data_IF_124576043176
#
_entry.id   IF_124576043176
#
_cell.length_a   1.000
_cell.length_b   1.000
_cell.length_c   1.000
_cell.angle_alpha   90.00
_cell.angle_beta   90.00
_cell.angle_gamma   90.00
#
_symmetry.space_group_name_H-M   'P 1'
#
loop_
_entity.id
_entity.type
_entity.pdbx_description
1 polymer ?
#
# COMPACT_ATOMS: atom_id res chain seq x y z
N UNK A 1 9.62 5.97 -0.04
CA UNK A 1 9.72 4.50 -0.38
C UNK A 1 9.57 4.21 -2.41
N UNK A 2 10.31 3.47 -2.79
CA UNK A 2 10.08 3.00 -4.00
C UNK A 2 9.61 1.94 -4.30
N UNK A 3 8.93 1.93 -5.16
CA UNK A 3 7.95 0.26 -5.58
C UNK A 3 8.11 0.09 -6.89
N UNK A 4 9.05 -1.73 -6.58
CA UNK A 4 9.68 -1.96 -7.39
C UNK A 4 8.39 -3.02 -7.99
N UNK A 5 7.35 -2.39 -8.81
CA UNK A 5 6.10 -2.79 -9.72
C UNK A 5 5.62 -4.06 -10.28
N UNK A 6 4.88 -4.82 -9.74
CA UNK A 6 4.19 -6.26 -10.69
C UNK A 6 3.05 -5.51 -10.85
N UNK A 7 2.69 -6.15 -12.00
CA UNK A 7 1.55 -5.63 -13.05
C UNK A 7 0.14 -6.63 -13.27
N UNK A 8 0.74 -8.06 -12.75
CA UNK A 8 -0.37 -8.92 -13.53
C UNK A 8 -0.47 -9.37 -14.75
N UNK A 9 -1.49 -10.05 -14.80
CA UNK A 9 -1.85 -10.10 -16.77
C UNK A 9 -3.07 -9.92 -16.91
N UNK A 10 -3.77 -8.48 -16.59
CA UNK A 10 -4.32 -7.95 -16.87
C UNK A 10 -4.29 -6.91 -18.18
N UNK A 11 -2.93 -6.21 -18.36
CA UNK A 11 -2.18 -5.56 -19.14
C UNK A 11 -2.75 -4.22 -19.33
N UNK A 12 -3.25 -3.77 -18.16
CA UNK A 12 -3.88 -2.47 -18.01
C UNK A 12 -2.94 -1.27 -18.53
N UNK A 13 -3.41 -0.63 -19.32
CA UNK A 13 -2.81 0.69 -19.59
C UNK A 13 -2.77 1.26 -18.77
N UNK A 14 -1.21 1.96 -18.22
CA UNK A 14 -0.61 2.42 -17.07
C UNK A 14 -0.34 1.99 -16.04
N UNK A 15 -0.22 0.45 -16.27
CA UNK A 15 0.78 -0.69 -15.51
C UNK A 15 1.90 -0.95 -15.97
N UNK A 16 2.60 -1.23 -15.14
CA UNK A 16 3.85 -1.34 -15.82
C UNK A 16 4.89 -2.20 -14.24
N UNK A 17 5.39 -3.16 -15.39
CA UNK A 17 6.26 -3.48 -14.59
C UNK A 17 7.71 -3.21 -14.15
N UNK A 18 8.04 -2.91 -13.11
CA UNK A 18 9.56 -2.28 -13.15
C UNK A 18 10.27 -3.48 -11.99
N UNK A 19 11.33 -3.97 -12.56
CA UNK A 19 12.04 -5.08 -11.61
C UNK A 19 12.88 -4.54 -10.69
N UNK A 20 13.01 -5.68 -9.51
CA UNK A 20 13.50 -5.61 -8.25
C UNK A 20 15.19 -5.27 -8.23
N UNK A 21 15.87 -5.16 -9.65
CA UNK A 21 16.93 -4.65 -9.80
C UNK A 21 17.01 -2.98 -10.19
N UNK A 22 16.44 -2.83 -10.71
CA UNK A 22 16.28 -1.34 -11.00
C UNK A 22 16.19 -0.31 -9.75
N UNK A 23 14.66 -0.96 -9.12
CA UNK A 23 14.86 -0.08 -7.36
C UNK A 23 16.02 -0.17 -7.06
N UNK A 24 16.12 -1.22 -6.62
CA UNK A 24 18.08 -1.75 -5.86
C UNK A 24 18.86 -0.75 -6.20
N UNK A 25 19.67 -0.77 -7.68
CA UNK A 25 20.07 0.66 -8.19
C UNK A 25 19.79 1.55 -7.26
N UNK A 26 18.64 2.61 -7.64
CA UNK A 26 18.44 3.84 -6.75
C UNK A 26 18.19 3.76 -5.61
N UNK A 27 18.01 2.75 -4.83
CA UNK A 27 18.63 2.48 -3.33
C UNK A 27 20.06 2.28 -3.40
N UNK A 28 20.55 1.68 -3.66
CA UNK A 28 22.52 1.29 -3.50
C UNK A 28 22.83 2.87 -4.19
N UNK A 29 22.18 3.99 -4.72
CA UNK A 29 22.77 4.90 -4.90
C UNK A 29 22.63 6.22 -4.01
N UNK A 30 21.45 5.90 -3.43
CA UNK A 30 20.88 6.97 -2.25
C UNK A 30 20.42 6.49 -1.19
N UNK A 31 21.31 5.77 -0.38
CA UNK A 31 21.03 4.48 0.88
C UNK A 31 20.12 5.70 2.17
N UNK A 32 20.64 6.87 1.98
CA UNK A 32 20.12 7.58 3.25
C UNK A 32 18.88 8.24 2.72
N UNK A 33 18.20 8.42 1.59
CA UNK A 33 17.28 8.26 0.71
C UNK A 33 16.19 7.64 0.33
N UNK A 34 16.43 6.92 0.34
CA UNK A 34 15.43 5.86 -0.16
C UNK A 34 15.43 4.37 0.07
N UNK A 35 14.21 3.46 0.18
CA UNK A 35 13.90 2.30 0.45
C UNK A 35 12.77 1.28 -0.81
N UNK A 36 13.74 0.62 -0.69
CA UNK A 36 12.60 -0.16 -1.75
C UNK A 36 11.64 -1.29 -1.47
N UNK A 37 10.10 -1.70 -1.76
CA UNK A 37 9.64 -2.73 -1.66
C UNK A 37 9.24 -3.41 -3.09
N UNK A 38 8.82 -4.36 -2.74
CA UNK A 38 8.82 -5.82 -3.61
C UNK A 38 7.41 -5.88 -3.96
N UNK A 39 7.43 -4.95 -5.02
CA UNK A 39 5.69 -5.79 -5.94
C UNK A 39 5.82 -7.18 -5.77
N UNK A 40 4.68 -7.09 -5.33
CA UNK A 40 3.79 -8.87 -5.53
C UNK A 40 2.88 -9.26 -6.47
N UNK A 41 3.19 -10.11 -6.99
CA UNK A 41 2.24 -11.12 -8.24
C UNK A 41 1.12 -12.33 -7.51
N UNK A 42 0.17 -12.32 -6.79
CA UNK A 42 0.02 -13.22 -6.14
C UNK A 42 -0.42 -15.03 -6.53
N UNK A 43 -0.42 -14.61 -8.21
CA UNK A 43 -0.80 -15.42 -9.36
C UNK A 43 0.47 -16.07 -9.44
N UNK A 44 1.50 -15.60 -8.83
CA UNK A 44 3.01 -16.62 -9.42
C UNK A 44 3.27 -17.21 -8.12
N UNK A 45 2.65 -17.63 -7.24
CA UNK A 45 2.53 -18.64 -5.99
C UNK A 45 3.94 -18.89 -5.34
N UNK A 46 4.40 -19.94 -5.30
CA UNK A 46 5.70 -19.96 -4.30
C UNK A 46 6.92 -19.15 -5.45
N UNK A 47 7.05 -18.79 -6.54
CA UNK A 47 7.58 -18.34 -7.54
C UNK A 47 7.75 -16.93 -7.44
N UNK A 48 6.59 -16.21 -6.90
CA UNK A 48 6.49 -14.90 -6.40
C UNK A 48 7.27 -14.88 -4.76
N UNK A 49 7.11 -15.57 -3.96
CA UNK A 49 7.75 -16.04 -2.52
C UNK A 49 8.84 -15.38 -2.61
N UNK A 50 9.54 -17.01 -2.92
CA UNK A 50 11.03 -16.74 -3.25
C UNK A 50 11.53 -15.34 -3.71
N UNK A 51 10.86 -14.73 -4.62
CA UNK A 51 11.15 -13.41 -5.54
C UNK A 51 11.61 -12.30 -3.95
N UNK A 52 10.29 -12.25 -3.71
CA UNK A 52 10.37 -11.51 -2.25
C UNK A 52 11.31 -11.75 -1.38
N UNK A 53 11.55 -13.09 -0.98
CA UNK A 53 12.85 -13.27 0.01
C UNK A 53 14.05 -13.09 -0.76
N UNK A 54 14.13 -12.75 -1.80
CA UNK A 54 15.48 -12.62 -2.46
C UNK A 54 15.39 -11.29 -2.43
N UNK A 55 14.37 -10.22 -2.98
CA UNK A 55 14.17 -8.82 -2.62
C UNK A 55 14.93 -8.38 -1.42
N UNK A 56 14.20 -8.96 0.21
CA UNK A 56 14.67 -8.29 0.72
C UNK A 56 16.01 -9.22 1.57
N UNK A 57 16.19 -10.17 1.02
CA UNK A 57 17.87 -10.87 1.50
C UNK A 57 19.20 -9.94 0.96
N UNK A 58 18.37 -10.31 -0.76
CA UNK A 58 19.58 -9.68 -1.44
C UNK A 58 19.64 -7.84 -1.94
N UNK A 59 18.28 -7.46 -2.20
CA UNK A 59 18.00 -6.30 -2.56
C UNK A 59 18.29 -5.59 -1.12
N UNK A 60 17.98 -5.64 0.01
CA UNK A 60 17.86 -4.80 1.14
C UNK A 60 16.37 -3.79 1.22
N UNK A 61 15.23 -4.92 0.49
CA UNK A 61 13.96 -4.28 0.06
C UNK A 61 13.55 -4.57 2.21
N UNK A 62 12.59 -2.75 2.56
CA UNK A 62 12.41 -3.27 3.74
C UNK A 62 10.86 -3.69 3.92
N UNK A 63 9.84 -4.51 2.90
CA UNK A 63 8.38 -3.89 2.66
C UNK A 63 7.91 -4.48 1.56
N UNK A 64 7.24 -5.28 1.43
CA UNK A 64 6.10 -5.78 -0.07
C UNK A 64 5.39 -4.48 -0.20
N UNK A 65 4.62 -4.89 -1.22
CA UNK A 65 3.60 -4.23 -1.97
C UNK A 65 2.85 -4.42 -3.01
N UNK A 66 1.12 -4.65 -2.61
CA UNK A 66 0.38 -5.38 -3.55
C UNK A 66 -0.81 -4.39 -4.50
N UNK A 67 -1.39 -4.69 -5.29
CA UNK A 67 -2.10 -3.85 -6.37
C UNK A 67 -3.14 -4.97 -6.31
N UNK A 68 -4.28 -5.45 -5.34
CA UNK A 68 -5.24 -6.20 -5.60
C UNK A 68 -6.07 -6.10 -6.37
N UNK A 69 -6.15 -4.56 -7.43
CA UNK A 69 -7.25 -4.26 -8.21
C UNK A 69 -6.50 -4.71 -9.37
N UNK A 70 -5.00 -4.90 -9.60
CA UNK A 70 -4.63 -5.06 -11.28
C UNK A 70 -4.39 -6.83 -11.10
N UNK A 71 -5.05 -7.80 -9.97
CA UNK A 71 -5.29 -9.15 -10.07
C UNK A 71 -6.67 -9.21 -10.32
N UNK A 72 -7.66 -8.66 -9.91
CA UNK A 72 -8.93 -8.90 -9.08
C UNK A 72 -9.40 -9.73 -8.06
N UNK A 73 -8.10 -9.77 -7.43
CA UNK A 73 -7.89 -10.99 -6.08
C UNK A 73 -8.16 -9.52 -5.21
N UNK A 74 -9.47 -9.76 -3.78
CA UNK A 74 -9.27 -9.15 -2.70
C UNK A 74 -8.03 -9.55 -1.91
N UNK A 75 -7.94 -8.19 -0.91
CA UNK A 75 -7.01 -9.18 0.44
C UNK A 75 -7.17 -9.78 1.22
N UNK A 76 -8.53 -10.62 1.12
CA UNK A 76 -8.38 -11.87 1.81
C UNK A 76 -8.81 -12.84 0.86
N UNK A 77 -8.34 -13.14 -0.18
CA UNK A 77 -8.19 -13.75 -0.85
C UNK A 77 -7.00 -15.04 -0.53
N UNK A 78 -7.18 -16.26 -0.65
CA UNK A 78 -6.04 -17.07 -0.05
C UNK A 78 -5.19 -16.68 -1.61
N UNK A 79 -5.13 -16.58 -2.14
CA UNK A 79 -3.29 -16.13 -3.40
C UNK A 79 -2.75 -15.65 -2.49
N UNK A 80 -3.00 -14.48 -1.59
CA UNK A 80 -2.11 -13.48 -1.16
C UNK A 80 -1.62 -14.44 0.42
N UNK A 81 -2.50 -15.19 0.87
CA UNK A 81 -1.90 -15.51 2.51
C UNK A 81 -0.57 -16.57 2.22
N UNK A 82 0.32 -16.59 1.05
CA UNK A 82 1.50 -17.18 1.61
C UNK A 82 2.66 -15.94 1.45
N UNK A 83 2.43 -14.85 0.59
CA UNK A 83 3.18 -13.42 1.04
C UNK A 83 2.85 -13.13 2.52
N UNK A 84 1.48 -13.10 2.59
CA UNK A 84 1.55 -13.03 4.50
C UNK A 84 2.59 -13.37 5.29
N UNK A 85 2.01 -15.28 5.11
CA UNK A 85 2.94 -15.51 5.82
C UNK A 85 4.69 -15.13 5.82
N UNK A 86 4.87 -14.74 4.12
CA UNK A 86 6.66 -14.46 4.51
C UNK A 86 6.61 -13.21 4.79
N UNK A 87 5.89 -12.38 4.57
CA UNK A 87 6.03 -11.01 4.97
C UNK A 87 6.20 -10.88 6.67
N UNK A 88 5.41 -11.76 7.65
CA UNK A 88 5.60 -11.60 9.04
C UNK A 88 7.07 -12.87 9.34
N UNK A 89 7.32 -13.81 8.27
CA UNK A 89 8.54 -14.49 8.80
C UNK A 89 9.80 -13.16 8.90
N UNK A 90 9.46 -12.50 7.61
CA UNK A 90 10.86 -11.73 7.54
C UNK A 90 10.71 -10.28 8.38
N UNK A 91 9.78 -10.38 9.15
CA UNK A 91 9.47 -9.05 9.69
C UNK A 91 9.29 -8.09 8.84
N UNK A 92 8.77 -7.78 7.60
CA UNK A 92 8.57 -6.62 7.24
C UNK A 92 7.01 -6.70 7.01
N UNK A 93 6.65 -5.19 6.38
CA UNK A 93 5.02 -4.58 6.10
C UNK A 93 4.99 -4.87 4.83
N UNK A 94 3.46 -5.37 4.62
CA UNK A 94 2.87 -5.03 3.68
C UNK A 94 1.91 -4.06 3.14
N UNK A 95 1.82 -3.48 1.90
CA UNK A 95 1.37 -2.26 1.73
C UNK A 95 0.67 -3.03 0.52
N UNK A 96 -0.60 -2.97 0.88
CA UNK A 96 -2.08 -3.03 -0.04
C UNK A 96 -2.75 -1.65 -0.41
N UNK A 97 -3.15 -1.61 -1.93
CA UNK A 97 -4.09 -0.65 -2.13
C UNK A 97 -5.35 -0.71 -1.98
N UNK A 98 -6.01 -0.04 -0.99
CA UNK A 98 -7.32 -0.12 -0.91
C UNK A 98 -8.53 1.03 -1.38
N UNK A 99 -9.63 1.00 -1.08
CA UNK A 99 -10.57 1.98 -1.83
C UNK A 99 -10.18 1.36 -3.34
N UNK A 100 -11.25 2.43 -4.28
CA UNK A 100 -11.37 2.31 -5.72
C UNK A 100 -10.01 2.55 -6.34
N UNK A 101 -9.88 1.72 -7.63
CA UNK A 101 -8.62 2.10 -8.44
C UNK A 101 -9.27 3.16 -8.86
N UNK A 102 -8.44 4.18 -9.56
CA UNK A 102 -8.36 5.21 -10.61
C UNK A 102 -7.86 4.56 -12.00
N UNK A 103 -6.86 3.54 -12.17
CA UNK A 103 -6.49 3.35 -13.17
C UNK A 103 -6.96 2.24 -13.78
N UNK A 104 -7.54 2.22 -14.85
CA UNK A 104 -8.70 1.28 -15.59
C UNK A 104 -8.28 1.97 -17.08
N UNK A 105 -8.84 0.60 -17.77
CA UNK A 105 -8.87 0.64 -19.21
C UNK A 105 -10.52 0.78 -19.44
N UNK A 106 -11.26 2.12 -20.37
CA UNK A 106 -12.32 2.14 -20.42
C UNK A 106 -13.06 0.89 -20.60
N UNK A 107 -11.91 -0.14 -21.62
CA UNK A 107 -12.89 -1.36 -22.90
C UNK A 107 -13.17 -2.50 -21.60
N UNK A 108 -11.99 -1.79 -20.13
CA UNK A 108 -11.99 -3.57 -19.17
C UNK A 108 -12.06 -2.48 -17.86
N UNK A 109 -13.34 -2.39 -17.15
CA UNK A 109 -13.15 -1.86 -16.01
C UNK A 109 -12.81 -3.07 -14.90
N UNK A 110 -12.36 -2.87 -14.49
CA UNK A 110 -11.93 -3.44 -12.80
C UNK A 110 -12.70 -3.50 -11.87
N UNK A 111 -12.63 -4.56 -11.05
CA UNK A 111 -13.38 -5.01 -10.37
C UNK A 111 -13.17 -3.78 -8.85
N UNK A 112 -14.12 -3.80 -8.01
CA UNK A 112 -13.55 -2.89 -7.02
C UNK A 112 -13.22 -3.69 -5.83
N UNK A 113 -12.21 -4.53 -6.05
CA UNK A 113 -11.71 -5.68 -4.86
C UNK A 113 -10.81 -4.81 -3.64
N UNK A 114 -10.98 -3.48 -3.56
CA UNK A 114 -10.46 -3.11 -2.47
C UNK A 114 -11.06 -2.43 -1.54
N UNK A 115 -12.09 -2.88 -1.12
CA UNK A 115 -12.69 -2.66 -0.05
C UNK A 115 -12.28 -2.66 1.39
N UNK A 116 -11.61 -1.65 2.48
CA UNK A 116 -10.98 -2.25 3.55
C UNK A 116 -11.70 -2.59 4.46
N UNK A 117 -12.89 -3.72 4.17
CA UNK A 117 -13.12 -4.03 5.17
C UNK A 117 -12.73 -5.63 5.06
N UNK A 118 -12.19 -5.81 3.80
CA UNK A 118 -11.56 -7.52 3.26
C UNK A 118 -9.81 -7.55 3.83
N UNK A 119 -9.40 -6.22 4.46
CA UNK A 119 -8.37 -6.19 5.64
C UNK A 119 -9.01 -6.74 7.10
N UNK A 120 -9.97 -6.81 7.59
CA UNK A 120 -10.43 -7.17 8.14
C UNK A 120 -9.52 -8.50 8.73
N UNK A 121 -10.36 -9.89 7.94
CA UNK A 121 -10.30 -11.51 8.21
C UNK A 121 -7.96 -11.28 8.09
N UNK A 122 -7.77 -10.35 7.05
CA UNK A 122 -6.25 -10.57 7.35
C UNK A 122 -5.87 -10.64 8.58
N UNK A 123 -6.12 -9.52 9.56
CA UNK A 123 -5.68 -8.84 10.07
C UNK A 123 -6.01 -9.96 11.29
N UNK A 124 -6.68 -10.66 11.61
CA UNK A 124 -7.33 -11.42 12.09
C UNK A 124 -6.29 -12.73 11.67
N UNK A 125 -6.06 -13.38 10.95
CA UNK A 125 -5.54 -14.53 10.51
C UNK A 125 -4.14 -14.16 10.36
N UNK A 126 -3.68 -12.95 10.70
CA UNK A 126 -1.91 -12.76 10.20
C UNK A 126 -1.54 -11.76 11.65
N UNK A 127 -1.87 -11.71 12.81
CA UNK A 127 -1.87 -10.91 13.73
C UNK A 127 -0.59 -10.03 14.24
N UNK A 128 0.41 -11.09 13.66
CA UNK A 128 1.76 -10.10 14.25
C UNK A 128 2.35 -9.19 12.46
N UNK A 129 1.18 -9.79 11.38
CA UNK A 129 1.63 -8.89 10.25
C UNK A 129 1.62 -7.27 10.36
N UNK A 130 2.53 -6.49 9.51
CA UNK A 130 2.59 -5.22 9.67
C UNK A 130 1.52 -4.84 8.53
N UNK A 131 -0.14 -4.56 8.41
CA UNK A 131 -0.61 -4.08 7.44
C UNK A 131 -0.72 -3.09 6.68
N UNK A 132 -0.82 -2.44 5.69
CA UNK A 132 -1.04 -1.15 5.70
C UNK A 132 -1.70 -1.13 4.81
N UNK A 133 -3.08 -0.04 4.77
CA UNK A 133 -3.63 0.20 3.81
C UNK A 133 -3.30 2.07 2.87
N UNK A 134 -3.06 1.64 1.83
CA UNK A 134 -2.74 2.61 1.13
C UNK A 134 -3.86 3.47 0.19
N UNK A 135 -3.83 5.02 0.02
CA UNK A 135 -4.67 5.37 -0.69
C UNK A 135 -5.86 5.44 -0.02
N UNK A 136 -6.14 5.42 1.70
CA UNK A 136 -7.18 5.98 2.54
C UNK A 136 -8.43 5.41 2.32
N UNK A 137 -8.60 4.74 1.23
CA UNK A 137 -9.90 3.66 1.38
C UNK A 137 -10.72 4.24 0.38
N UNK A 138 -10.67 5.43 0.06
CA UNK A 138 -11.60 6.43 -0.76
C UNK A 138 -12.22 5.46 -2.14
N UNK A 139 -13.78 5.19 -2.40
CA UNK A 139 -14.57 6.17 -1.04
C UNK A 139 -15.21 5.64 0.48
N UNK A 140 -14.13 4.38 0.49
CA UNK A 140 -14.91 3.73 1.96
C UNK A 140 -13.73 3.92 2.90
N UNK A 141 -13.16 5.38 3.37
CA UNK A 141 -12.45 5.87 4.35
C UNK A 141 -13.03 5.40 5.80
N UNK A 142 -14.30 5.68 5.84
CA UNK A 142 -15.08 5.52 7.09
C UNK A 142 -14.42 4.02 7.62
N UNK A 143 -14.42 3.29 6.80
CA UNK A 143 -14.27 1.28 6.34
C UNK A 143 -12.70 0.95 6.60
N UNK A 144 -11.72 2.08 6.17
CA UNK A 144 -10.10 2.09 6.32
C UNK A 144 -9.72 2.62 8.06
N UNK A 145 -10.65 3.84 8.50
CA UNK A 145 -10.17 3.97 9.58
C UNK A 145 -10.83 3.12 10.71
N UNK A 146 -12.12 2.27 10.57
CA UNK A 146 -12.19 1.36 11.64
C UNK A 146 -11.81 0.41 11.71
N UNK A 147 -10.79 -0.30 10.33
CA UNK A 147 -9.71 -1.41 10.31
C UNK A 147 -8.57 -0.83 10.98
N UNK A 148 -7.85 0.26 10.87
CA UNK A 148 -7.34 0.47 11.37
C UNK A 148 -6.97 1.03 13.29
N UNK A 149 -8.64 1.52 13.31
CA UNK A 149 -8.55 1.58 14.75
C UNK A 149 -8.88 0.00 15.43
N UNK A 150 -9.97 -1.08 15.25
CA UNK A 150 -9.98 -2.55 15.59
C UNK A 150 -8.84 -3.20 15.63
N UNK A 151 -7.34 -3.05 14.25
CA UNK A 151 -6.55 -3.75 14.78
C UNK A 151 -5.20 -2.95 14.84
N UNK A 152 -4.47 -3.54 16.03
CA UNK A 152 -2.85 -2.99 16.40
C UNK A 152 -2.50 -2.97 15.05
N UNK A 153 -2.22 -4.29 14.16
CA UNK A 153 -1.46 -4.20 13.47
C UNK A 153 -2.20 -3.73 11.98
N UNK A 154 -2.74 -2.72 11.88
CA UNK A 154 -3.24 -1.78 10.80
C UNK A 154 -2.83 -0.59 10.77
N UNK A 155 -2.54 -0.36 9.83
CA UNK A 155 -2.06 1.25 9.30
C UNK A 155 -2.37 1.91 8.22
N UNK A 156 -2.46 2.91 7.97
CA UNK A 156 -3.03 3.87 6.50
C UNK A 156 -1.82 4.50 5.97
N UNK A 157 -1.53 4.58 5.14
CA UNK A 157 -1.12 5.69 4.12
C UNK A 157 -1.95 6.57 3.70
N UNK A 158 -1.42 7.53 3.87
CA UNK A 158 -2.28 8.88 3.08
C UNK A 158 -1.52 9.22 2.09
N UNK A 159 -1.80 9.25 0.73
CA UNK A 159 -0.97 9.12 -0.42
C UNK A 159 -1.86 9.14 -1.61
N UNK A 160 -1.83 9.11 -2.82
CA UNK A 160 -2.79 9.37 -4.20
C UNK A 160 -4.36 10.61 -4.02
N UNK A 161 -4.55 11.08 -3.31
CA UNK A 161 -5.85 11.97 -2.92
C UNK A 161 -4.77 13.24 -2.44
N UNK A 162 -5.13 14.27 -2.73
CA UNK A 162 -4.98 15.24 -2.60
C UNK A 162 -5.78 15.43 -0.91
N UNK A 163 -4.89 16.37 -0.16
CA UNK A 163 -5.40 16.45 1.32
C UNK A 163 -6.59 17.31 1.50
N UNK A 164 -6.54 17.88 0.66
CA UNK A 164 -7.43 18.80 0.88
C UNK A 164 -8.95 18.80 -0.15
N UNK A 165 -9.06 17.42 -0.19
CA UNK A 165 -10.31 16.23 -0.77
C UNK A 165 -10.25 15.29 0.57
N UNK A 166 -9.83 15.15 1.31
CA UNK A 166 -9.44 13.94 2.41
C UNK A 166 -11.33 14.44 3.24
N UNK A 167 -11.88 13.51 3.10
CA UNK A 167 -12.94 13.36 4.59
C UNK A 167 -12.69 14.48 5.46
N UNK A 168 -13.74 15.00 6.45
CA UNK A 168 -13.78 15.55 7.81
C UNK A 168 -13.15 14.28 8.81
N UNK A 169 -14.03 13.33 8.36
CA UNK A 169 -13.26 11.87 9.67
C UNK A 169 -12.50 11.41 9.60
N UNK A 170 -11.36 11.28 8.41
CA UNK A 170 -10.39 11.06 8.23
C UNK A 170 -9.32 12.04 8.90
N UNK A 171 -9.55 13.17 8.41
CA UNK A 171 -8.72 14.38 9.01
C UNK A 171 -8.94 14.57 10.71
N UNK A 172 -9.95 14.41 11.14
CA UNK A 172 -10.32 14.06 12.75
C UNK A 172 -9.70 12.93 13.10
N UNK A 173 -9.80 12.01 12.30
CA UNK A 173 -9.47 10.98 12.97
C UNK A 173 -7.26 10.82 13.19
N UNK A 174 -7.06 11.46 11.84
CA UNK A 174 -5.28 11.84 11.70
C UNK A 174 -5.26 12.75 13.66
N UNK A 175 -6.15 13.66 13.82
CA UNK A 175 -5.67 14.85 14.26
C UNK A 175 -6.57 14.17 15.70
N UNK A 176 -6.24 13.12 16.22
CA UNK A 176 -7.21 12.17 17.22
C UNK A 176 -6.13 11.15 17.47
N UNK A 177 -7.01 10.24 17.81
CA UNK A 177 -6.67 8.93 18.03
C UNK A 177 -5.82 8.19 16.69
N UNK A 178 -5.98 8.46 15.74
CA UNK A 178 -5.53 8.23 14.58
C UNK A 178 -3.95 8.26 14.26
N UNK A 179 -3.26 9.11 14.87
CA UNK A 179 -1.58 10.08 14.78
C UNK A 179 -0.40 9.07 14.75
N UNK A 180 -1.15 7.79 15.50
CA UNK A 180 0.28 6.75 15.29
C UNK A 180 -0.22 5.84 14.51
N UNK A 181 -1.09 5.92 13.51
CA UNK A 181 -1.69 4.91 12.79
C UNK A 181 -1.28 5.30 11.20
N UNK A 182 -1.08 6.96 10.74
CA UNK A 182 -0.87 7.11 9.84
C UNK A 182 0.02 7.74 9.55
N UNK A 183 0.74 7.35 8.28
CA UNK A 183 1.91 7.85 7.50
C UNK A 183 1.60 8.63 6.25
N UNK A 184 2.31 9.55 5.95
CA UNK A 184 2.43 10.25 4.81
C UNK A 184 2.54 9.75 3.42
N UNK A 185 2.52 10.14 2.55
CA UNK A 185 2.80 9.86 1.00
C UNK A 185 2.04 10.67 -0.24
N UNK A 186 2.95 10.68 -1.46
CA UNK A 186 2.25 11.39 -2.02
C UNK A 186 1.71 10.43 -3.52
N UNK A 187 2.12 9.53 -3.54
CA UNK A 187 2.16 8.46 -4.50
C UNK A 187 2.86 9.06 -5.95
N UNK A 188 3.67 10.10 -5.38
CA UNK A 188 4.41 10.10 -6.92
C UNK A 188 4.15 9.43 -7.82
N UNK A 189 4.58 10.12 -9.43
CA UNK A 189 3.77 11.21 -9.62
C UNK A 189 2.45 12.01 -9.91
N UNK A 190 1.47 10.79 -9.00
CA UNK A 190 0.01 11.69 -8.45
C UNK A 190 0.25 12.62 -7.84
N UNK A 191 0.55 13.16 -6.85
CA UNK A 191 1.01 14.55 -6.32
C UNK A 191 2.27 15.33 -6.15
N UNK A 192 2.68 16.01 -6.64
CA UNK A 192 3.85 16.29 -6.08
C UNK A 192 4.37 16.66 -4.68
N UNK A 193 5.17 16.94 -4.26
CA UNK A 193 6.02 17.03 -2.92
C UNK A 193 5.48 18.44 -2.37
N UNK A 194 5.84 19.66 -3.16
CA UNK A 194 5.77 20.74 -2.74
C UNK A 194 3.81 20.95 -2.55
N UNK A 195 3.20 20.40 -3.28
CA UNK A 195 1.93 20.16 -3.45
C UNK A 195 1.17 19.47 -2.23
N UNK A 196 1.46 18.86 -2.19
CA UNK A 196 1.46 17.88 -0.97
C UNK A 196 1.58 17.72 0.32
N UNK A 197 2.51 18.57 0.43
CA UNK A 197 3.35 19.28 1.94
C UNK A 197 2.40 20.59 2.51
N UNK A 198 2.32 21.46 1.17
CA UNK A 198 1.29 23.03 1.45
C UNK A 198 -0.12 22.70 1.61
N UNK A 199 -0.71 21.34 1.10
CA UNK A 199 -2.04 21.17 1.60
C UNK A 199 -2.36 20.42 3.01
N UNK A 200 -1.17 19.68 2.96
CA UNK A 200 -0.92 19.03 4.71
C UNK A 200 -0.95 20.02 5.90
N UNK A 201 0.28 20.58 5.44
CA UNK A 201 0.02 22.57 6.51
C UNK A 201 -0.82 22.96 6.50
N UNK A 202 -1.82 23.11 6.11
CA UNK A 202 -3.16 23.47 5.62
C UNK A 202 -4.42 23.13 6.13
N UNK A 203 -3.98 22.24 7.11
CA UNK A 203 -4.97 20.64 7.69
C UNK A 203 -5.24 21.72 8.85
N UNK A 204 -4.24 21.93 9.36
CA UNK A 204 -3.97 22.82 10.42
C UNK A 204 -3.79 21.75 11.83
N UNK A 205 -3.58 20.15 11.66
CA UNK A 205 -2.74 19.11 12.39
C UNK A 205 -2.24 19.35 13.49
N UNK A 206 -2.32 19.05 14.94
CA UNK A 206 -1.60 19.42 16.06
C UNK A 206 -0.62 18.81 15.85
N UNK A 207 0.38 20.02 16.05
CA UNK A 207 2.11 19.39 16.15
C UNK A 207 2.07 18.42 17.72
N UNK A 208 2.58 17.33 17.73
CA UNK A 208 2.90 16.44 19.36
C UNK A 208 3.75 17.30 20.24
#
# INVERSE_FOLDING_TARGET
LLVANKTGQLGLKGSWHLPYEIVAKAVQKFPDRFYGLAGLDPTEGMAGVYALTEAVERYGFIGAHGYPHWFELAPDNARWYPFYSKCVELDIPILLQVGQSLVYEPKRPLQSVGRPISLDPVACHFPELKLVGIHIGIPWTDEMIAMAWKHDNVYIIADAHAPKYWPDSFVRYIDSYGRHKVMFGTDFPVLTFERYRREVDALGLRAE
#
